data_IF_953628755673
#
_entry.id   IF_953628755673
#
_cell.length_a   1.000
_cell.length_b   1.000
_cell.length_c   1.000
_cell.angle_alpha   90.00
_cell.angle_beta   90.00
_cell.angle_gamma   90.00
#
_symmetry.space_group_name_H-M   'P 1'
#
loop_
_entity.id
_entity.type
_entity.pdbx_description
1 polymer ?
#
# COMPACT_ATOMS: atom_id res chain seq x y z
N UNK A 1 7.87 -16.45 21.17
CA UNK A 1 6.41 -16.29 21.26
C UNK A 1 6.28 -17.78 20.48
N UNK A 2 6.54 -17.80 19.38
CA UNK A 2 6.82 -18.83 18.01
C UNK A 2 7.05 -20.17 18.82
N UNK A 3 8.33 -20.22 19.37
CA UNK A 3 8.84 -22.07 19.97
C UNK A 3 7.84 -22.33 21.45
N UNK A 4 7.29 -21.56 22.17
CA UNK A 4 6.28 -22.13 22.69
C UNK A 4 5.44 -22.17 22.15
N UNK A 5 4.79 -22.30 21.55
CA UNK A 5 3.60 -22.73 20.68
C UNK A 5 4.05 -24.17 20.08
N UNK A 6 5.19 -23.76 19.64
CA UNK A 6 5.76 -25.81 18.69
C UNK A 6 6.38 -26.23 19.86
N UNK A 7 6.21 -25.88 20.66
CA UNK A 7 6.59 -26.47 22.17
C UNK A 7 5.34 -27.37 22.58
N UNK A 8 4.39 -27.08 22.18
CA UNK A 8 2.98 -27.90 22.72
C UNK A 8 2.08 -28.14 21.57
N UNK A 9 2.85 -28.79 20.43
CA UNK A 9 2.39 -29.25 19.15
C UNK A 9 2.80 -31.01 19.41
N UNK A 10 2.19 -31.73 18.96
CA UNK A 10 2.41 -33.34 19.19
C UNK A 10 3.23 -33.70 18.51
N UNK A 11 4.11 -34.56 18.84
CA UNK A 11 5.31 -35.42 17.57
C UNK A 11 4.46 -35.99 16.25
N UNK A 12 5.25 -35.39 15.29
CA UNK A 12 4.90 -35.39 14.22
C UNK A 12 3.73 -34.96 13.78
N UNK A 13 2.99 -33.81 13.31
CA UNK A 13 2.19 -33.15 12.96
C UNK A 13 1.25 -33.63 12.06
N UNK A 14 0.30 -33.51 11.55
CA UNK A 14 -0.29 -34.33 10.36
C UNK A 14 -1.11 -33.07 10.03
N UNK A 15 -0.94 -31.87 10.64
CA UNK A 15 -1.42 -30.63 9.75
C UNK A 15 -1.11 -29.24 10.48
N UNK A 16 -0.82 -28.24 9.43
CA UNK A 16 -0.08 -27.06 10.54
C UNK A 16 -1.40 -26.55 11.68
N UNK A 17 -2.59 -26.33 11.76
CA UNK A 17 -3.77 -26.21 12.33
C UNK A 17 -4.58 -27.25 12.74
N UNK A 18 -3.93 -27.98 14.26
CA UNK A 18 -3.96 -28.85 15.25
C UNK A 18 -5.22 -28.17 16.09
N UNK A 19 -6.87 -29.26 16.57
CA UNK A 19 -7.60 -29.02 17.09
C UNK A 19 -7.01 -28.74 18.34
N UNK A 20 -7.56 -27.81 19.19
CA UNK A 20 -7.01 -27.82 20.61
C UNK A 20 -7.90 -28.75 21.44
N UNK A 21 -7.25 -29.48 22.79
CA UNK A 21 -7.93 -30.18 23.87
C UNK A 21 -8.93 -29.64 23.97
N UNK A 22 -9.80 -29.81 24.55
CA UNK A 22 -11.17 -29.48 25.40
C UNK A 22 -10.79 -28.96 26.55
N UNK A 23 -10.07 -29.59 26.78
CA UNK A 23 -9.37 -29.16 28.30
C UNK A 23 -8.04 -28.60 28.59
N UNK A 24 -7.22 -28.01 28.79
CA UNK A 24 -5.91 -27.70 28.84
C UNK A 24 -5.36 -28.50 29.91
N UNK A 25 -4.45 -29.50 29.66
CA UNK A 25 -4.07 -30.50 30.20
C UNK A 25 -2.86 -29.32 31.33
N UNK A 26 -2.92 -30.25 32.82
CA UNK A 26 -2.34 -29.28 34.01
C UNK A 26 -1.14 -29.39 33.84
N UNK A 27 -0.33 -30.61 33.20
CA UNK A 27 1.09 -30.19 32.68
C UNK A 27 1.04 -30.12 31.44
N UNK A 28 2.47 -29.06 31.78
CA UNK A 28 3.10 -28.27 31.11
C UNK A 28 3.81 -29.07 29.70
N UNK A 29 4.31 -30.52 30.02
CA UNK A 29 4.87 -31.35 29.19
C UNK A 29 4.18 -31.75 28.30
N UNK A 30 2.53 -32.15 28.53
CA UNK A 30 1.48 -32.44 27.97
C UNK A 30 1.24 -31.80 26.71
N UNK A 31 1.12 -32.24 25.22
CA UNK A 31 0.37 -31.44 24.09
C UNK A 31 -0.72 -30.50 24.64
N UNK A 32 -0.93 -29.62 24.10
CA UNK A 32 -2.32 -28.91 24.22
C UNK A 32 -3.40 -28.88 23.35
N UNK A 33 -2.72 -29.83 22.12
CA UNK A 33 -3.54 -30.04 20.52
C UNK A 33 -3.64 -31.86 20.58
N UNK A 34 -4.52 -32.12 19.77
CA UNK A 34 -5.02 -33.03 19.33
C UNK A 34 -4.51 -33.34 17.93
N UNK A 35 -3.84 -34.19 17.22
CA UNK A 35 -2.98 -34.69 16.25
C UNK A 35 -4.30 -34.57 15.05
N UNK A 36 -5.09 -34.15 15.03
CA UNK A 36 -6.65 -33.84 14.18
C UNK A 36 -6.64 -32.45 13.39
N UNK A 37 -6.43 -32.35 11.72
CA UNK A 37 -6.59 -31.00 11.77
C UNK A 37 -7.95 -30.56 11.93
N UNK A 38 -7.98 -28.98 12.31
CA UNK A 38 -8.93 -28.20 12.23
C UNK A 38 -10.26 -28.45 11.10
N UNK A 39 -11.20 -28.30 11.65
CA UNK A 39 -12.25 -28.58 10.39
C UNK A 39 -12.73 -27.30 9.79
N UNK A 40 -12.92 -27.36 8.19
CA UNK A 40 -12.99 -26.08 7.60
C UNK A 40 -14.05 -25.02 8.42
N UNK A 41 -15.21 -25.50 8.96
CA UNK A 41 -16.35 -24.51 9.29
C UNK A 41 -15.74 -24.04 10.69
N UNK A 42 -14.93 -24.53 11.38
CA UNK A 42 -14.22 -24.13 12.93
C UNK A 42 -13.20 -23.13 12.31
N UNK A 43 -12.76 -23.01 11.02
CA UNK A 43 -11.45 -21.97 10.83
C UNK A 43 -12.34 -20.80 9.84
N UNK A 44 -13.29 -21.54 9.27
CA UNK A 44 -14.04 -19.92 8.75
C UNK A 44 -14.80 -19.20 9.52
N UNK A 45 -15.51 -20.11 11.04
CA UNK A 45 -15.98 -19.42 11.64
C UNK A 45 -14.87 -18.66 12.75
N UNK A 46 -13.77 -18.90 12.58
CA UNK A 46 -12.16 -18.06 13.81
C UNK A 46 -12.26 -16.49 13.75
N UNK A 47 -12.17 -16.36 12.40
CA UNK A 47 -11.54 -14.64 12.53
C UNK A 47 -13.33 -14.12 12.39
N UNK A 48 -14.20 -14.08 12.29
CA UNK A 48 -15.16 -13.78 12.67
C UNK A 48 -15.44 -13.23 14.48
N UNK A 49 -15.31 -14.42 14.32
CA UNK A 49 -15.51 -14.88 16.47
C UNK A 49 -14.58 -14.18 17.14
N UNK A 50 -13.43 -13.89 16.50
CA UNK A 50 -12.18 -13.23 17.04
C UNK A 50 -12.79 -11.53 16.81
N UNK A 51 -13.38 -11.26 15.71
CA UNK A 51 -13.56 -9.62 15.36
C UNK A 51 -14.86 -9.33 16.54
N UNK A 52 -16.03 -10.09 16.46
CA UNK A 52 -17.35 -10.25 17.22
C UNK A 52 -16.78 -9.57 18.45
N UNK A 53 -15.79 -10.42 19.08
CA UNK A 53 -15.45 -10.56 20.69
C UNK A 53 -14.19 -9.34 21.29
N UNK A 54 -13.73 -8.83 20.07
CA UNK A 54 -12.80 -7.82 20.05
C UNK A 54 -13.68 -6.56 19.68
N UNK A 55 -14.92 -6.59 20.18
CA UNK A 55 -15.99 -5.13 19.40
C UNK A 55 -15.48 -4.14 18.09
N UNK A 56 -14.83 -4.83 17.39
CA UNK A 56 -14.61 -4.23 15.56
C UNK A 56 -15.79 -3.92 15.03
N UNK A 57 -15.65 -2.69 14.48
CA UNK A 57 -16.65 -2.18 13.91
C UNK A 57 -17.46 -3.45 12.45
N UNK A 58 -16.20 -3.88 11.89
CA UNK A 58 -16.74 -5.10 10.78
C UNK A 58 -16.53 -5.71 11.20
N UNK A 59 -16.88 -7.27 11.01
CA UNK A 59 -17.26 -8.39 10.80
C UNK A 59 -16.00 -9.10 10.10
N UNK A 60 -14.74 -8.50 10.26
CA UNK A 60 -13.86 -9.68 9.44
C UNK A 60 -13.54 -11.38 9.03
N UNK A 61 -13.40 -11.47 8.01
CA UNK A 61 -13.77 -13.35 7.53
C UNK A 61 -11.89 -12.85 6.92
N UNK A 62 -12.20 -14.57 7.25
CA UNK A 62 -10.32 -14.93 6.69
C UNK A 62 -10.09 -14.43 5.12
N UNK A 63 -10.87 -14.37 4.37
CA UNK A 63 -10.82 -13.23 3.01
C UNK A 63 -10.53 -12.06 3.74
N UNK A 64 -10.83 -11.34 4.30
CA UNK A 64 -10.37 -10.36 4.97
C UNK A 64 -8.74 -10.13 4.82
N UNK A 65 -8.29 -11.05 5.45
CA UNK A 65 -6.89 -11.65 5.91
C UNK A 65 -6.34 -11.92 5.02
N UNK A 66 -6.75 -12.20 4.78
CA UNK A 66 -6.00 -12.63 2.58
C UNK A 66 -5.68 -11.53 1.85
N UNK A 67 -7.03 -10.77 2.07
CA UNK A 67 -6.88 -8.89 1.23
C UNK A 67 -5.66 -8.52 1.94
N UNK A 68 -5.35 -8.30 3.01
CA UNK A 68 -4.88 -7.48 4.04
C UNK A 68 -3.55 -8.29 3.34
N UNK A 69 -2.52 -9.01 3.76
CA UNK A 69 -1.28 -10.00 3.54
C UNK A 69 -1.32 -9.97 1.90
N UNK A 70 -2.09 -9.48 0.93
CA UNK A 70 -1.47 -9.27 -0.45
C UNK A 70 -1.41 -7.47 -0.63
N UNK A 71 -2.62 -6.90 -0.19
CA UNK A 71 -2.22 -5.46 -0.06
C UNK A 71 -1.23 -4.41 0.26
N UNK A 72 -0.65 -5.02 1.92
CA UNK A 72 0.57 -4.94 2.67
C UNK A 72 1.92 -5.17 1.57
N UNK A 73 2.16 -5.81 1.38
CA UNK A 73 3.25 -6.48 0.46
C UNK A 73 3.39 -5.52 -1.10
N UNK A 74 1.90 -5.18 -1.95
CA UNK A 74 1.92 -4.15 -2.58
C UNK A 74 2.22 -2.84 -2.16
N UNK A 75 1.46 -2.13 -1.36
CA UNK A 75 1.93 -0.75 -0.90
C UNK A 75 3.34 -0.71 -0.55
N UNK A 76 4.09 -1.98 -0.12
CA UNK A 76 5.10 -1.56 0.20
C UNK A 76 5.65 -1.64 -0.91
N UNK A 77 5.60 -1.67 -2.36
CA UNK A 77 6.18 -2.03 -3.64
C UNK A 77 6.69 -3.73 -3.76
N UNK A 78 6.90 -4.57 -3.23
CA UNK A 78 7.04 -5.78 -3.82
C UNK A 78 6.51 -5.79 -4.45
N UNK A 79 7.74 -7.00 -5.57
CA UNK A 79 7.51 -7.35 -6.68
C UNK A 79 6.09 -8.11 -6.85
N UNK A 80 4.89 -7.74 -8.04
CA UNK A 80 3.92 -8.72 -8.28
C UNK A 80 4.33 -10.24 -8.31
N UNK A 81 5.32 -10.36 -8.93
CA UNK A 81 6.03 -11.92 -8.95
C UNK A 81 6.00 -12.75 -8.03
N UNK A 82 6.46 -11.68 -6.58
CA UNK A 82 6.70 -12.31 -5.68
C UNK A 82 5.62 -12.56 -4.58
N UNK A 83 4.45 -11.73 -4.72
CA UNK A 83 3.38 -11.65 -4.33
C UNK A 83 2.53 -13.00 -4.65
N UNK A 84 2.49 -12.90 -5.62
CA UNK A 84 1.59 -13.99 -6.57
C UNK A 84 2.15 -15.44 -6.23
N UNK A 85 3.68 -15.46 -6.22
CA UNK A 85 4.64 -16.92 -5.58
C UNK A 85 4.05 -17.35 -4.10
N UNK A 86 3.33 -16.23 -2.78
CA UNK A 86 3.50 -16.48 -2.12
C UNK A 86 1.88 -16.47 -1.37
N UNK A 87 1.34 -15.85 -2.72
CA UNK A 87 -0.25 -15.85 -2.33
C UNK A 87 -1.23 -16.99 -2.55
N UNK A 88 -0.35 -17.55 -3.72
CA UNK A 88 -0.94 -19.10 -4.58
C UNK A 88 -1.91 -17.95 -5.78
N UNK A 89 -1.79 -17.21 -5.93
CA UNK A 89 -2.88 -16.67 -7.21
C UNK A 89 -2.35 -16.83 -8.97
N UNK A 90 -3.03 -17.72 -9.56
CA UNK A 90 -2.63 -18.32 -10.84
C UNK A 90 -2.73 -17.11 -11.79
N UNK A 91 -3.78 -16.63 -11.96
CA UNK A 91 -3.97 -15.49 -12.64
C UNK A 91 -3.51 -14.07 -11.78
N UNK A 92 -3.03 -13.06 -12.58
CA UNK A 92 -2.06 -12.14 -12.19
C UNK A 92 -3.50 -10.60 -11.93
N UNK A 93 -4.88 -11.39 -12.83
CA UNK A 93 -5.73 -10.02 -13.12
C UNK A 93 -6.79 -10.15 -11.74
N UNK A 94 -6.73 -11.58 -11.09
CA UNK A 94 -7.07 -11.36 -9.61
C UNK A 94 -6.33 -10.91 -8.38
N UNK A 95 -4.64 -11.26 -8.33
CA UNK A 95 -3.98 -10.55 -7.47
C UNK A 95 -4.24 -8.70 -7.78
N UNK A 96 -4.03 -8.53 -8.97
CA UNK A 96 -4.10 -6.66 -9.12
C UNK A 96 -5.47 -6.20 -8.59
N UNK A 97 -6.67 -6.76 -8.65
CA UNK A 97 -7.15 -6.28 -7.28
C UNK A 97 -7.38 -6.02 -6.03
N UNK A 98 -6.14 -6.72 -5.65
CA UNK A 98 -5.55 -6.03 -4.02
C UNK A 98 -4.78 -4.67 -4.20
N UNK A 99 -4.43 -4.71 -5.46
CA UNK A 99 -3.71 -3.12 -5.96
C UNK A 99 -4.43 -2.35 -5.77
N UNK A 100 -4.92 -1.94 -4.36
CA UNK A 100 -5.39 -0.47 -4.29
C UNK A 100 -4.60 0.95 -3.87
N UNK A 101 -4.81 1.89 -4.61
CA UNK A 101 -4.32 3.30 -4.71
C UNK A 101 -4.26 3.73 -3.37
N UNK A 102 -3.23 3.86 -2.41
CA UNK A 102 -3.18 4.30 -1.14
C UNK A 102 -3.47 6.11 -1.22
N UNK A 103 -3.95 6.63 -0.19
CA UNK A 103 -4.16 8.00 -0.53
C UNK A 103 -2.73 8.60 -0.40
N UNK A 104 -1.60 8.43 0.42
CA UNK A 104 0.01 8.77 -0.18
C UNK A 104 0.01 8.86 -1.56
N UNK A 105 -0.36 7.53 -2.19
CA UNK A 105 -0.16 7.46 -3.49
C UNK A 105 -0.75 8.41 -4.36
N UNK A 106 -1.56 8.88 -4.01
CA UNK A 106 -2.30 9.64 -4.73
C UNK A 106 -1.98 11.14 -4.76
N UNK A 107 -1.61 11.76 -4.03
CA UNK A 107 -1.20 12.78 -3.03
C UNK A 107 0.53 13.20 -3.70
N UNK A 108 1.49 12.05 -3.63
CA UNK A 108 2.46 11.95 -4.41
C UNK A 108 2.15 12.22 -6.17
N UNK A 109 1.57 11.30 -6.49
CA UNK A 109 1.06 12.02 -8.02
C UNK A 109 0.47 13.21 -8.34
N UNK A 110 -0.38 13.66 -7.10
CA UNK A 110 -0.96 15.12 -7.61
C UNK A 110 0.08 16.27 -6.99
N UNK A 111 1.35 15.86 -6.54
CA UNK A 111 2.34 16.60 -5.99
C UNK A 111 3.30 16.89 -7.11
N UNK A 112 3.66 15.81 -7.98
CA UNK A 112 4.32 16.09 -9.21
C UNK A 112 3.85 16.22 -10.33
N UNK A 113 2.41 16.20 -10.65
CA UNK A 113 1.41 16.81 -11.48
C UNK A 113 1.32 17.84 -11.54
N UNK A 114 1.15 18.78 -10.20
CA UNK A 114 1.00 20.20 -10.21
C UNK A 114 2.28 20.81 -10.03
N UNK A 115 3.70 20.04 -9.72
CA UNK A 115 4.86 20.87 -9.87
C UNK A 115 5.25 20.96 -11.10
N UNK A 116 4.94 20.47 -12.34
CA UNK A 116 4.73 20.19 -13.67
C UNK A 116 4.15 21.36 -14.57
N UNK A 117 3.11 22.12 -13.92
CA UNK A 117 2.08 22.57 -14.03
C UNK A 117 2.50 23.70 -13.89
N UNK A 118 3.62 24.07 -12.51
CA UNK A 118 4.09 25.35 -12.14
C UNK A 118 5.55 25.49 -13.25
N UNK A 119 6.26 24.74 -13.50
CA UNK A 119 7.30 24.35 -14.01
C UNK A 119 6.78 25.23 -15.33
N UNK A 120 5.57 24.43 -16.02
CA UNK A 120 5.39 25.41 -17.42
C UNK A 120 4.76 26.52 -17.36
N UNK A 121 3.97 26.87 -16.29
CA UNK A 121 3.85 28.46 -16.42
C UNK A 121 4.89 29.23 -15.95
N UNK A 122 6.02 28.43 -15.03
CA UNK A 122 6.92 29.37 -14.49
C UNK A 122 8.19 29.65 -16.29
N UNK A 123 7.99 29.01 -16.84
CA UNK A 123 8.62 28.91 -17.98
C UNK A 123 8.07 30.02 -19.21
N UNK A 124 6.37 29.96 -19.48
CA UNK A 124 5.76 30.97 -19.99
C UNK A 124 6.04 32.68 -19.54
N UNK A 125 5.88 32.72 -17.75
CA UNK A 125 6.34 33.75 -17.48
C UNK A 125 7.35 34.78 -17.48
N UNK A 126 8.59 34.21 -18.10
CA UNK A 126 9.63 33.93 -17.83
C UNK A 126 10.12 34.71 -19.80
N UNK A 127 9.16 34.16 -20.36
CA UNK A 127 9.53 34.34 -22.08
C UNK A 127 8.76 36.13 -22.49
N UNK A 128 8.05 35.90 -21.45
CA UNK A 128 7.09 37.68 -21.44
C UNK A 128 8.00 38.55 -21.26
N UNK A 129 9.01 38.31 -20.23
CA UNK A 129 10.16 38.93 -19.64
C UNK A 129 11.09 39.49 -20.62
N UNK A 130 11.58 38.91 -21.66
CA UNK A 130 12.84 38.94 -22.67
C UNK A 130 12.86 39.64 -23.25
N UNK A 131 11.80 40.27 -23.47
CA UNK A 131 10.97 40.67 -24.49
C UNK A 131 11.32 42.54 -25.29
N UNK A 132 11.95 43.13 -24.13
CA UNK A 132 12.06 44.83 -24.44
C UNK A 132 13.37 45.19 -23.77
N UNK A 133 14.39 45.50 -24.58
CA UNK A 133 14.98 46.77 -24.96
C UNK A 133 15.43 46.44 -25.99
N UNK A 134 15.41 47.83 -26.74
CA UNK A 134 16.22 48.29 -28.11
C UNK A 134 15.77 49.55 -28.39
N UNK A 135 16.00 50.55 -27.72
CA UNK A 135 15.71 52.32 -28.05
C UNK A 135 16.16 52.28 -29.19
N UNK A 136 15.22 52.88 -30.02
CA UNK A 136 15.20 53.75 -31.14
C UNK A 136 16.31 55.45 -31.17
N UNK A 137 17.34 55.45 -31.99
CA UNK A 137 17.75 56.66 -31.62
C UNK A 137 17.47 57.78 -33.30
N UNK A 138 17.29 58.62 -32.45
CA UNK A 138 16.47 60.00 -33.10
C UNK A 138 17.48 61.13 -33.25
N UNK A 139 17.80 61.65 -34.25
CA UNK A 139 18.96 62.30 -34.54
C UNK A 139 17.50 64.37 -34.91
N UNK A 140 18.06 65.07 -34.01
CA UNK A 140 17.76 66.01 -34.06
C UNK A 140 18.12 67.21 -35.82
N UNK A 141 16.79 67.96 -36.52
CA UNK A 141 17.15 68.37 -37.25
C UNK A 141 17.17 69.60 -36.74
N UNK A 142 18.29 70.25 -37.22
CA UNK A 142 18.29 71.91 -37.02
C UNK A 142 18.03 72.69 -38.59
N UNK A 143 17.24 74.02 -38.06
CA UNK A 143 17.02 74.83 -38.70
C UNK A 143 16.89 76.14 -37.82
N UNK A 144 17.70 77.16 -38.42
CA UNK A 144 17.29 78.52 -38.54
C UNK A 144 18.41 79.49 -37.26
N UNK A 145 19.40 80.10 -37.55
CA UNK A 145 19.68 81.61 -37.20
C UNK A 145 19.75 82.11 -38.04
N UNK A 146 19.71 83.48 -37.42
CA UNK A 146 18.74 85.15 -38.33
C UNK A 146 19.49 86.10 -38.56
N UNK A 147 19.68 86.50 -39.59
CA UNK A 147 20.53 87.79 -39.77
C UNK A 147 21.88 88.49 -40.22
N UNK A 148 22.75 88.81 -40.99
CA UNK A 148 23.24 90.23 -40.91
C UNK A 148 23.09 90.65 -42.51
#
# INVERSE_FOLDING_TARGET
MIDFYLSKIPENPKAFKLRPQKDLPADRATSWYINIPVGMNTLKAMLPGMSENAGTSTRFTNHSLCATSITCPFQSGVSEKIIQEKSGHRPLIALRQYERVTTEQQRCVTGILGSADLDIVKSEIKKDQEGGEGKQNEKPRNEGAVFS
#
